data_IF_654826879379
#
_entry.id   IF_654826879379
#
_cell.length_a   1.000
_cell.length_b   1.000
_cell.length_c   1.000
_cell.angle_alpha   90.00
_cell.angle_beta   90.00
_cell.angle_gamma   90.00
#
_symmetry.space_group_name_H-M   'P 1'
#
loop_
_entity.id
_entity.type
_entity.pdbx_description
1 polymer ?
#
# COMPACT_ATOMS: atom_id res chain seq x y z
N UNK A 1 -0.25 17.47 -6.10
CA UNK A 1 -0.22 16.22 -4.99
C UNK A 1 0.55 17.55 -3.86
N UNK A 2 -0.30 17.66 -2.61
CA UNK A 2 -0.35 18.10 -1.78
C UNK A 2 0.36 17.46 -0.70
N UNK A 3 1.97 17.57 0.38
CA UNK A 3 2.52 16.78 1.21
C UNK A 3 2.00 17.42 2.90
N UNK A 4 1.55 17.00 3.55
CA UNK A 4 1.21 17.12 4.73
C UNK A 4 2.48 18.47 5.53
N UNK A 5 2.55 19.41 6.53
CA UNK A 5 3.62 20.03 7.25
C UNK A 5 3.65 19.33 8.39
N UNK A 6 2.97 18.76 8.74
CA UNK A 6 3.47 18.32 10.02
C UNK A 6 3.92 16.62 9.50
N UNK A 7 3.87 15.74 8.51
CA UNK A 7 4.51 14.87 7.73
C UNK A 7 5.69 14.94 7.26
N UNK A 8 6.50 16.10 6.80
CA UNK A 8 7.76 17.16 6.68
C UNK A 8 8.36 17.35 7.80
N UNK A 9 7.65 17.86 9.08
CA UNK A 9 8.32 17.96 10.16
C UNK A 9 8.93 16.62 10.87
N UNK A 10 7.94 15.44 11.06
CA UNK A 10 8.14 14.24 11.62
C UNK A 10 9.06 13.81 11.02
N UNK A 11 8.79 13.50 10.02
CA UNK A 11 10.23 12.87 9.01
C UNK A 11 11.45 13.61 8.86
N UNK A 12 11.56 14.99 8.93
CA UNK A 12 12.89 15.43 8.85
C UNK A 12 13.60 15.19 10.52
N UNK A 13 12.33 15.50 11.73
CA UNK A 13 13.17 15.22 13.26
C UNK A 13 13.72 13.45 12.88
N UNK A 14 12.79 12.61 12.59
CA UNK A 14 13.63 11.20 12.66
C UNK A 14 15.04 10.96 11.71
N UNK A 15 14.50 12.09 10.38
CA UNK A 15 15.97 11.80 10.13
C UNK A 15 17.12 12.20 10.25
N UNK A 16 17.07 13.53 11.23
CA UNK A 16 17.93 14.44 12.14
C UNK A 16 18.60 13.50 13.39
N UNK A 17 17.44 12.94 14.36
CA UNK A 17 17.75 12.19 14.82
C UNK A 17 18.72 10.92 15.29
N UNK A 18 18.55 10.42 13.78
CA UNK A 18 19.13 9.25 13.24
C UNK A 18 20.84 9.12 12.23
N UNK A 19 21.00 10.49 11.91
CA UNK A 19 22.04 10.82 11.92
C UNK A 19 22.70 11.45 13.13
N UNK A 20 21.77 11.99 13.89
CA UNK A 20 23.02 12.43 15.28
C UNK A 20 23.30 11.19 16.30
N UNK A 21 22.83 10.09 15.80
CA UNK A 21 22.49 8.84 16.57
C UNK A 21 21.79 8.90 18.15
N UNK A 22 21.09 9.92 18.03
CA UNK A 22 20.29 10.22 18.98
C UNK A 22 19.33 9.68 19.91
N UNK A 23 18.88 8.69 18.55
CA UNK A 23 18.11 8.09 19.66
C UNK A 23 18.45 6.24 18.38
N UNK A 24 19.27 5.26 19.39
CA UNK A 24 19.20 4.29 18.62
C UNK A 24 18.07 3.52 18.04
N UNK A 25 17.74 2.62 17.10
CA UNK A 25 17.03 2.21 16.15
C UNK A 25 15.12 2.82 15.73
N UNK A 26 15.23 4.33 16.10
CA UNK A 26 14.32 5.30 15.35
C UNK A 26 14.30 4.93 13.68
N UNK A 27 13.63 4.71 13.36
CA UNK A 27 13.36 4.76 11.27
C UNK A 27 12.37 5.08 11.32
N UNK A 28 12.39 6.43 10.56
CA UNK A 28 11.50 7.19 9.91
C UNK A 28 10.42 6.73 9.47
N UNK A 29 10.66 5.23 8.96
CA UNK A 29 9.52 4.83 8.27
C UNK A 29 9.54 2.90 8.87
N UNK A 30 8.38 2.73 9.11
CA UNK A 30 8.18 1.16 9.61
C UNK A 30 7.10 0.47 8.84
N UNK A 31 7.03 -1.12 8.30
CA UNK A 31 6.70 -1.34 7.79
C UNK A 31 5.65 -2.75 8.73
N UNK A 32 4.26 -2.64 8.18
CA UNK A 32 3.77 -3.13 8.95
C UNK A 32 3.20 -4.17 8.44
N UNK A 33 3.48 -5.63 7.90
CA UNK A 33 3.03 -6.66 7.28
C UNK A 33 1.82 -6.59 7.95
N UNK A 34 0.61 -6.76 6.57
CA UNK A 34 -0.78 -7.21 7.36
C UNK A 34 -1.34 -9.37 7.59
N UNK A 35 -0.38 -9.23 6.62
CA UNK A 35 -0.36 -11.08 7.54
C UNK A 35 0.26 -11.58 8.54
N UNK A 36 1.25 -10.75 9.25
CA UNK A 36 1.34 -10.71 10.63
C UNK A 36 0.73 -10.46 11.57
N UNK A 37 -0.17 -9.80 11.05
CA UNK A 37 -1.11 -8.82 12.13
C UNK A 37 -2.29 -9.57 11.96
N UNK A 38 -2.63 -9.60 10.91
CA UNK A 38 -4.16 -10.14 10.19
C UNK A 38 -4.28 -11.81 10.45
N UNK A 39 -4.27 -12.12 11.24
CA UNK A 39 -4.46 -13.97 11.26
C UNK A 39 -5.58 -13.92 9.93
N UNK A 40 -5.18 -15.21 9.19
CA UNK A 40 -5.97 -15.53 7.64
C UNK A 40 -7.54 -16.07 7.91
N UNK A 41 -7.23 -16.44 9.51
CA UNK A 41 -8.70 -16.86 10.14
C UNK A 41 -9.19 -15.91 10.59
N UNK A 42 -10.19 -15.37 9.92
CA UNK A 42 -10.85 -13.75 10.21
C UNK A 42 -11.63 -13.69 11.84
N UNK A 43 -12.16 -15.20 12.06
CA UNK A 43 -12.55 -15.35 13.61
C UNK A 43 -11.72 -14.61 14.46
N UNK A 44 -10.63 -14.66 14.57
CA UNK A 44 -9.48 -14.19 15.78
C UNK A 44 -9.22 -12.34 15.91
N UNK A 45 -9.42 -12.03 16.54
CA UNK A 45 -8.96 -9.90 16.80
C UNK A 45 -7.82 -10.50 16.67
N UNK A 46 -7.36 -9.04 16.18
CA UNK A 46 -5.94 -8.62 16.45
C UNK A 46 -5.45 -8.62 17.85
N UNK A 47 -4.27 -9.65 17.95
CA UNK A 47 -3.65 -9.28 19.01
C UNK A 47 -3.38 -8.01 19.75
N UNK A 48 -3.97 -7.84 21.14
CA UNK A 48 -3.56 -6.30 21.56
C UNK A 48 -1.94 -6.00 22.82
N UNK A 49 -1.29 -7.12 22.18
CA UNK A 49 0.11 -6.96 22.05
C UNK A 49 0.69 -6.21 21.12
N UNK A 50 0.27 -6.92 20.08
CA UNK A 50 0.88 -6.89 18.38
C UNK A 50 0.53 -5.52 18.52
N UNK A 51 -0.19 -4.90 19.02
CA UNK A 51 -1.44 -3.94 18.59
C UNK A 51 -0.51 -2.93 19.44
N UNK A 52 -0.22 -3.52 20.47
CA UNK A 52 0.64 -2.38 21.46
C UNK A 52 1.84 -1.80 21.11
N UNK A 53 2.71 -3.63 20.27
CA UNK A 53 4.36 -2.86 19.66
C UNK A 53 4.23 -1.80 18.55
N UNK A 54 3.04 -2.31 17.82
CA UNK A 54 2.97 -1.14 17.05
C UNK A 54 2.59 -0.02 17.07
N UNK A 55 2.09 0.48 18.34
CA UNK A 55 1.71 1.97 18.57
C UNK A 55 2.42 2.52 19.60
N UNK A 56 3.40 1.43 20.01
CA UNK A 56 4.89 1.64 20.94
C UNK A 56 5.74 2.50 19.88
N UNK A 57 5.48 2.05 18.91
CA UNK A 57 6.63 2.51 17.63
C UNK A 57 7.19 4.13 17.84
N UNK A 58 8.52 3.74 17.43
CA UNK A 58 8.86 5.51 16.92
C UNK A 58 9.34 5.81 16.34
N UNK A 59 8.63 5.28 15.20
CA UNK A 59 8.99 5.79 13.51
C UNK A 59 7.28 6.49 13.17
N UNK A 60 7.60 7.91 12.98
CA UNK A 60 6.41 8.78 12.78
C UNK A 60 5.64 8.16 11.95
N UNK A 61 6.09 7.25 10.98
CA UNK A 61 5.48 6.84 9.97
C UNK A 61 5.50 4.80 9.70
N UNK A 62 4.09 4.67 9.67
CA UNK A 62 3.86 3.08 9.90
C UNK A 62 3.34 2.96 7.94
N UNK A 63 3.69 1.90 7.61
CA UNK A 63 2.96 1.76 6.42
C UNK A 63 2.70 0.33 6.34
N UNK A 64 1.33 -0.18 6.35
CA UNK A 64 0.31 -1.09 6.54
C UNK A 64 0.33 -2.17 5.19
N UNK A 65 1.03 -2.44 4.57
CA UNK A 65 0.85 -3.52 3.40
C UNK A 65 1.06 -5.12 3.39
N UNK A 66 1.73 -5.81 2.61
CA UNK A 66 2.16 -7.38 2.24
C UNK A 66 0.94 -7.22 1.37
N UNK A 67 -0.02 -8.61 2.12
CA UNK A 67 -1.48 -8.69 1.91
C UNK A 67 -2.19 -8.07 1.81
N UNK A 68 -3.28 -8.38 1.07
CA UNK A 68 -4.71 -7.33 0.94
C UNK A 68 -5.10 -6.73 2.92
N UNK A 69 -5.03 -5.89 3.25
CA UNK A 69 -5.33 -5.46 4.70
C UNK A 69 -6.83 -5.17 4.46
N UNK A 70 -7.80 -5.04 3.53
CA UNK A 70 -8.69 -4.59 3.03
C UNK A 70 -9.69 -6.05 3.60
N UNK A 71 -9.05 -7.24 3.42
CA UNK A 71 -9.91 -8.37 3.37
C UNK A 71 -10.13 -8.90 5.12
N UNK A 72 -9.38 -8.08 5.99
CA UNK A 72 -9.32 -8.05 7.21
C UNK A 72 -10.30 -7.11 8.02
N UNK A 73 -11.64 -7.40 9.09
CA UNK A 73 -12.69 -7.04 9.35
C UNK A 73 -12.22 -6.24 10.04
N UNK A 74 -11.35 -6.45 10.96
CA UNK A 74 -10.48 -5.71 12.31
C UNK A 74 -9.51 -4.32 11.70
N UNK A 75 -9.14 -3.94 10.49
CA UNK A 75 -8.57 -3.16 9.97
C UNK A 75 -8.74 -1.83 10.16
N UNK A 76 -9.79 -1.33 10.04
CA UNK A 76 -10.37 -0.35 10.67
C UNK A 76 -10.54 0.10 11.68
N UNK A 77 -10.25 -0.75 12.86
CA UNK A 77 -10.26 -0.28 14.20
C UNK A 77 -8.50 -0.28 14.52
N UNK A 78 -7.72 -1.16 13.70
CA UNK A 78 -6.54 -0.98 14.08
C UNK A 78 -5.65 0.40 13.25
N UNK A 79 -6.28 0.81 12.41
CA UNK A 79 -6.05 1.62 11.84
C UNK A 79 -6.23 3.44 12.81
N UNK A 80 -7.55 2.88 13.22
CA UNK A 80 -8.19 3.99 13.97
C UNK A 80 -7.17 4.44 15.15
N UNK A 81 -6.52 3.69 15.82
CA UNK A 81 -5.72 3.17 16.77
C UNK A 81 -3.98 3.70 16.70
N UNK A 82 -3.95 3.50 15.72
CA UNK A 82 -2.55 3.98 15.40
C UNK A 82 -2.50 5.30 15.16
N UNK A 83 -3.68 5.79 14.21
CA UNK A 83 -3.77 7.38 13.95
C UNK A 83 -3.97 8.13 15.08
N UNK A 84 -4.80 7.40 15.80
CA UNK A 84 -5.23 8.42 17.58
C UNK A 84 -4.02 8.33 18.14
N UNK A 85 -2.86 7.35 18.00
CA UNK A 85 -1.50 7.20 18.83
C UNK A 85 -0.27 8.31 18.21
N UNK A 86 -0.95 9.35 17.57
CA UNK A 86 -0.45 10.32 16.64
C UNK A 86 0.70 9.81 15.23
N UNK A 87 0.30 8.74 14.73
CA UNK A 87 1.45 8.22 13.44
C UNK A 87 0.68 8.66 12.21
N UNK A 88 1.33 9.01 11.68
CA UNK A 88 0.87 8.42 9.75
C UNK A 88 0.80 7.24 9.35
N UNK A 89 -0.34 6.66 9.25
CA UNK A 89 -0.31 5.16 8.51
C UNK A 89 -0.47 5.70 6.84
N UNK A 90 0.22 4.56 6.57
CA UNK A 90 0.10 4.26 5.09
C UNK A 90 -0.68 3.11 4.43
N UNK A 91 -1.87 2.84 4.55
CA UNK A 91 -2.78 1.78 4.34
C UNK A 91 -2.59 1.33 2.79
N UNK A 92 -1.83 0.55 2.48
CA UNK A 92 -1.21 0.03 0.97
C UNK A 92 -2.68 -1.01 0.63
N UNK A 93 -3.59 -0.65 -0.44
CA UNK A 93 -4.22 -1.93 -0.96
C UNK A 93 -4.09 -1.88 -2.21
N UNK A 94 -4.32 -2.75 -2.86
CA UNK A 94 -5.02 -3.10 -4.27
C UNK A 94 -6.20 -2.32 -4.83
N UNK A 95 -6.66 -1.06 -3.87
CA UNK A 95 -7.92 -0.51 -4.50
C UNK A 95 -9.11 -1.84 -4.55
N UNK A 96 -9.56 -3.00 -4.81
CA UNK A 96 -10.33 -3.42 -5.10
C UNK A 96 -11.75 -3.84 -4.05
N UNK A 97 -11.44 -3.94 -2.86
CA UNK A 97 -12.35 -3.46 -1.85
C UNK A 97 -12.84 -2.21 -1.64
N UNK A 98 -11.72 -1.27 -1.87
CA UNK A 98 -12.05 0.19 -1.36
C UNK A 98 -13.08 0.82 -1.74
N UNK A 99 -13.96 0.79 -2.33
CA UNK A 99 -15.43 1.00 -2.58
C UNK A 99 -16.25 0.68 -1.72
N UNK A 100 -16.14 -0.72 -1.06
CA UNK A 100 -17.20 -1.60 -0.51
C UNK A 100 -16.28 -1.09 0.88
N UNK A 101 -15.53 -1.05 1.74
CA UNK A 101 -15.55 -0.85 2.36
C UNK A 101 -14.46 0.36 3.38
N UNK A 102 -14.51 1.39 2.05
CA UNK A 102 -14.41 2.76 2.78
C UNK A 102 -15.40 3.47 3.66
N UNK A 103 -16.76 3.36 4.28
CA UNK A 103 -17.02 3.75 4.89
C UNK A 103 -17.01 3.45 6.56
N UNK A 104 -16.12 1.92 6.82
CA UNK A 104 -15.17 1.59 7.76
C UNK A 104 -14.40 2.71 8.69
N UNK A 105 -13.96 3.10 7.54
CA UNK A 105 -12.94 4.29 8.05
C UNK A 105 -12.79 5.78 7.91
N UNK A 106 -12.51 6.49 8.96
CA UNK A 106 -12.75 7.85 9.01
C UNK A 106 -11.43 8.56 8.57
N UNK A 107 -11.89 9.50 7.57
CA UNK A 107 -11.08 10.49 6.62
C UNK A 107 -10.82 11.48 8.20
N UNK A 108 -9.09 11.32 7.85
CA UNK A 108 -7.99 11.69 9.07
C UNK A 108 -6.83 12.13 8.54
N UNK A 109 -6.32 13.35 8.83
CA UNK A 109 -5.59 13.87 8.26
C UNK A 109 -3.97 13.41 8.60
N UNK A 110 -4.37 12.18 9.40
CA UNK A 110 -2.88 10.96 9.35
C UNK A 110 -2.94 9.75 8.88
N UNK A 111 -3.90 9.39 8.03
CA UNK A 111 -4.90 8.74 7.14
C UNK A 111 -4.49 8.70 5.67
N UNK A 112 -3.39 8.06 4.87
CA UNK A 112 -3.64 8.20 3.22
C UNK A 112 -3.45 6.50 3.26
N UNK A 113 -5.26 6.54 2.23
CA UNK A 113 -4.91 4.99 1.72
C UNK A 113 -4.19 5.41 0.42
N UNK A 114 -3.26 3.69 0.42
CA UNK A 114 -2.29 4.04 -0.42
C UNK A 114 -2.82 2.78 -1.94
N UNK A 115 -3.08 3.20 -2.93
CA UNK A 115 -3.60 2.37 -3.81
C UNK A 115 -2.39 2.38 -4.49
N UNK A 116 -2.10 0.50 -4.25
CA UNK A 116 -0.87 -0.05 -5.73
C UNK A 116 -1.32 -0.09 -6.74
N UNK A 117 -0.41 0.19 -7.75
CA UNK A 117 -0.77 0.18 -9.62
C UNK A 117 0.38 -0.29 -9.59
N UNK A 118 0.34 -1.38 -10.22
CA UNK A 118 1.36 -2.04 -11.22
C UNK A 118 1.45 -1.72 -12.26
N UNK A 119 2.80 -1.55 -13.37
CA UNK A 119 2.88 -1.53 -14.45
C UNK A 119 3.72 -2.57 -14.83
N UNK A 120 2.49 -3.46 -15.86
CA UNK A 120 2.51 -4.55 -16.56
C UNK A 120 1.80 -5.08 -17.35
N UNK A 121 2.59 -5.58 -18.49
CA UNK A 121 1.71 -6.41 -19.55
C UNK A 121 0.31 -6.95 -18.76
N UNK A 122 -1.34 -7.16 -19.70
CA UNK A 122 -2.06 -8.02 -18.84
C UNK A 122 -1.91 -9.39 -18.92
N UNK A 123 -0.72 -9.98 -19.67
CA UNK A 123 -0.28 -11.19 -20.08
C UNK A 123 0.24 -11.98 -18.41
N UNK A 124 0.83 -11.05 -17.48
CA UNK A 124 1.67 -12.06 -16.60
C UNK A 124 0.92 -11.74 -15.19
N UNK A 125 -0.22 -12.90 -14.83
CA UNK A 125 -0.91 -12.87 -13.87
C UNK A 125 -0.19 -13.51 -12.63
N UNK A 126 0.86 -12.57 -12.42
CA UNK A 126 1.86 -13.14 -11.38
C UNK A 126 1.29 -12.48 -9.96
N UNK A 127 0.20 -11.21 -9.87
CA UNK A 127 -0.41 -10.74 -8.57
C UNK A 127 -2.12 -10.90 -8.56
N UNK A 128 -2.36 -12.11 -9.23
CA UNK A 128 -3.62 -12.28 -9.04
C UNK A 128 -5.04 -11.64 -9.07
N UNK A 129 -4.70 -10.49 -9.65
CA UNK A 129 -5.43 -9.90 -10.06
C UNK A 129 -6.59 -9.87 -11.39
N UNK A 130 -7.67 -10.09 -11.07
CA UNK A 130 -8.64 -10.31 -12.04
C UNK A 130 -8.99 -9.75 -13.27
N UNK A 131 -9.31 -9.88 -14.24
CA UNK A 131 -9.62 -8.47 -15.03
C UNK A 131 -10.98 -8.03 -14.82
N UNK A 132 -10.37 -6.54 -14.94
CA UNK A 132 -11.50 -5.19 -14.49
C UNK A 132 -10.75 -4.77 -12.83
N UNK A 133 -9.67 -5.42 -12.08
CA UNK A 133 -9.51 -4.64 -11.20
C UNK A 133 -8.68 -3.76 -11.26
N UNK A 134 -8.35 -3.12 -12.18
CA UNK A 134 -7.43 -1.67 -12.26
C UNK A 134 -9.13 -0.79 -12.29
N UNK A 135 -10.14 -1.41 -13.15
CA UNK A 135 -11.07 -0.42 -12.97
C UNK A 135 -11.91 -0.21 -11.49
N UNK A 136 -11.76 -1.07 -11.02
CA UNK A 136 -12.40 -1.53 -9.50
C UNK A 136 -11.21 -0.24 -8.23
N UNK A 137 -9.85 -0.58 -9.25
CA UNK A 137 -9.18 0.63 -8.07
C UNK A 137 -9.31 2.00 -8.56
N UNK A 138 -9.21 2.21 -9.88
CA UNK A 138 -9.90 3.77 -10.13
C UNK A 138 -11.35 4.09 -9.55
N UNK A 139 -12.01 3.07 -9.50
CA UNK A 139 -13.61 3.18 -9.12
C UNK A 139 -13.26 3.53 -7.34
N UNK A 140 -12.57 2.91 -6.51
CA UNK A 140 -11.77 2.96 -5.08
C UNK A 140 -11.49 4.23 -4.81
N UNK A 141 -10.49 4.93 -5.66
CA UNK A 141 -10.08 5.88 -5.50
C UNK A 141 -10.96 7.25 -5.64
N UNK A 142 -11.86 7.20 -6.64
CA UNK A 142 -12.82 8.55 -6.83
C UNK A 142 -13.64 8.08 -5.34
N UNK A 143 -14.29 7.23 -5.10
CA UNK A 143 -15.11 7.10 -3.77
C UNK A 143 -14.48 7.65 -3.02
N UNK A 144 -13.44 6.96 -2.67
CA UNK A 144 -12.22 7.39 -1.24
C UNK A 144 -12.25 9.18 -1.70
N UNK A 145 -11.90 9.72 -2.13
CA UNK A 145 -11.64 11.44 -2.61
C UNK A 145 -12.75 11.58 -2.31
N UNK A 146 -14.19 11.16 -2.96
CA UNK A 146 -15.62 11.98 -2.49
C UNK A 146 -15.47 11.98 -1.07
N UNK A 147 -15.28 11.04 -0.59
CA UNK A 147 -15.40 10.64 1.21
C UNK A 147 -13.85 11.49 2.15
N UNK A 148 -13.28 12.46 1.45
CA UNK A 148 -12.30 13.06 1.86
C UNK A 148 -11.19 12.87 2.43
N UNK A 149 -10.68 11.62 1.78
CA UNK A 149 -9.43 10.58 2.32
C UNK A 149 -8.39 11.38 1.46
N UNK A 150 -7.62 11.18 2.14
CA UNK A 150 -6.06 11.57 1.41
C UNK A 150 -5.88 10.28 0.68
N UNK A 151 -5.49 10.17 -0.29
CA UNK A 151 -4.91 9.10 -1.76
C UNK A 151 -3.68 9.10 -1.79
N UNK A 152 -3.13 7.92 -1.91
CA UNK A 152 -1.65 8.06 -2.47
C UNK A 152 -1.80 7.16 -3.14
N UNK A 153 -1.14 6.95 -4.51
CA UNK A 153 -0.21 6.06 -5.52
C UNK A 153 0.66 5.51 -5.15
N UNK A 154 0.79 4.15 -5.14
CA UNK A 154 1.52 3.79 -5.10
C UNK A 154 2.14 2.87 -6.27
N UNK A 155 3.38 3.34 -6.91
CA UNK A 155 3.78 2.73 -8.36
C UNK A 155 5.37 1.73 -7.99
N UNK A 156 4.63 0.61 -8.94
CA UNK A 156 5.89 -0.43 -8.38
C UNK A 156 6.12 -0.72 -9.40
N UNK A 157 7.42 -0.21 -10.24
CA UNK A 157 8.17 -0.31 -11.39
C UNK A 157 9.27 -1.60 -11.71
N UNK A 158 8.86 -2.92 -12.67
CA UNK A 158 9.46 -4.17 -12.68
C UNK A 158 10.82 -3.68 -13.51
N UNK A 159 11.44 -4.69 -13.89
CA UNK A 159 12.39 -4.88 -14.54
C UNK A 159 12.03 -4.28 -15.99
N UNK A 160 10.93 -5.10 -16.42
CA UNK A 160 10.15 -5.03 -17.91
C UNK A 160 9.07 -4.14 -18.43
N UNK A 161 9.00 -3.09 -17.35
CA UNK A 161 8.54 -1.59 -17.18
C UNK A 161 9.12 -0.71 -18.25
N UNK A 162 8.56 -0.29 -19.06
CA UNK A 162 8.87 0.82 -20.11
C UNK A 162 8.31 2.05 -19.27
N UNK A 163 9.48 3.16 -19.93
CA UNK A 163 8.96 4.66 -18.90
C UNK A 163 7.59 4.94 -19.62
N UNK A 164 7.13 4.55 -20.51
CA UNK A 164 6.13 4.73 -21.39
C UNK A 164 4.75 4.72 -20.62
N UNK A 165 4.92 3.49 -19.96
CA UNK A 165 3.71 2.52 -19.19
C UNK A 165 3.56 3.55 -17.71
N UNK A 166 4.52 3.71 -17.15
CA UNK A 166 5.08 4.24 -15.85
C UNK A 166 4.45 6.05 -16.22
N UNK A 167 5.06 6.91 -17.57
CA UNK A 167 4.06 7.75 -17.44
C UNK A 167 2.94 8.06 -17.83
N UNK A 168 1.82 6.62 -18.17
CA UNK A 168 0.49 6.38 -18.16
C UNK A 168 -0.31 6.42 -16.61
N UNK A 169 0.50 5.85 -16.04
CA UNK A 169 0.10 5.43 -14.42
C UNK A 169 0.52 6.96 -13.99
N UNK A 170 1.51 7.65 -13.83
CA UNK A 170 1.55 9.10 -13.79
C UNK A 170 0.33 9.97 -14.01
N UNK A 171 0.21 9.87 -15.04
CA UNK A 171 -1.09 10.43 -15.98
C UNK A 171 -2.20 9.91 -15.40
N UNK A 172 -2.21 9.01 -15.18
CA UNK A 172 -3.59 8.41 -14.42
C UNK A 172 -3.79 8.85 -12.81
N UNK A 173 -2.87 9.01 -11.97
CA UNK A 173 -2.84 9.50 -10.79
C UNK A 173 -2.89 10.90 -10.57
N UNK A 174 -2.76 11.28 -11.44
CA UNK A 174 -2.90 13.38 -12.06
C UNK A 174 -4.17 13.45 -12.09
N UNK A 175 -4.68 12.32 -13.31
CA UNK A 175 -6.36 12.89 -13.19
C UNK A 175 -7.19 12.67 -12.46
N UNK A 176 -6.59 11.70 -11.75
CA UNK A 176 -7.10 11.20 -10.13
C UNK A 176 -6.92 12.48 -9.08
N UNK A 177 -6.83 13.53 -9.20
CA UNK A 177 -6.44 14.20 -8.37
C UNK A 177 -5.64 13.78 -7.24
N UNK A 178 -4.91 12.77 -7.10
CA UNK A 178 -4.44 12.33 -5.63
C UNK A 178 -3.43 12.89 -5.70
N UNK A 179 -3.63 12.81 -3.68
CA UNK A 179 -2.60 13.68 -2.64
C UNK A 179 -1.43 13.45 -2.92
N UNK A 180 -0.72 12.40 -3.08
CA UNK A 180 0.78 12.08 -3.54
C UNK A 180 0.83 10.66 -4.08
N UNK A 181 2.17 10.48 -4.47
CA UNK A 181 2.66 8.89 -5.32
C UNK A 181 4.01 8.73 -4.74
N UNK A 182 3.73 7.78 -4.35
CA UNK A 182 5.27 6.59 -4.45
C UNK A 182 5.51 5.98 -5.21
N UNK A 183 7.31 6.00 -5.26
CA UNK A 183 7.45 4.90 -6.63
C UNK A 183 8.73 4.30 -5.79
N UNK A 184 8.46 2.70 -6.20
CA UNK A 184 9.41 2.06 -5.74
C UNK A 184 9.39 1.03 -6.94
N UNK A 185 10.67 0.07 -6.40
CA UNK A 185 11.09 -1.51 -7.57
C UNK A 185 10.08 -2.05 -6.86
N UNK A 186 9.72 -2.92 -8.28
CA UNK A 186 8.98 -4.54 -7.74
C UNK A 186 9.84 -4.84 -6.80
N UNK A 187 9.04 -6.01 -6.01
CA UNK A 187 10.03 -7.22 -5.24
C UNK A 187 10.21 -8.25 -5.98
N UNK A 188 10.97 -8.29 -7.05
CA UNK A 188 10.80 -9.50 -8.02
C UNK A 188 12.58 -9.94 -8.12
N UNK A 189 12.60 -11.48 -7.62
CA UNK A 189 13.51 -12.37 -8.20
C UNK A 189 15.16 -11.49 -7.53
N UNK A 190 15.81 -12.14 -6.27
CA UNK A 190 17.04 -11.35 -5.99
C UNK A 190 18.19 -11.76 -6.90
N UNK A 191 18.11 -12.65 -8.26
CA UNK A 191 18.73 -13.12 -8.90
C UNK A 191 18.78 -12.34 -10.34
N UNK A 192 18.33 -11.16 -10.42
CA UNK A 192 18.51 -9.93 -11.78
C UNK A 192 20.03 -10.37 -11.57
N UNK A 193 20.92 -10.15 -12.81
CA UNK A 193 22.22 -9.62 -13.39
C UNK A 193 22.53 -8.42 -12.58
N UNK A 194 23.83 -8.14 -11.63
CA UNK A 194 23.84 -6.58 -11.81
C UNK A 194 23.46 -5.45 -12.64
N UNK A 195 23.94 -5.79 -14.08
CA UNK A 195 23.29 -4.76 -14.27
C UNK A 195 21.97 -4.63 -15.40
N UNK A 196 20.87 -5.43 -14.34
CA UNK A 196 19.51 -5.25 -14.50
C UNK A 196 19.47 -4.41 -13.49
N UNK A 197 19.15 -4.89 -12.35
CA UNK A 197 19.20 -4.23 -11.05
C UNK A 197 19.90 -2.80 -10.95
N UNK A 198 20.75 -2.27 -11.38
CA UNK A 198 21.35 -1.20 -11.81
C UNK A 198 20.25 -0.29 -12.73
N UNK A 199 19.91 -1.00 -14.23
CA UNK A 199 18.92 -0.31 -14.54
C UNK A 199 17.92 0.01 -14.16
N UNK A 200 17.19 -0.79 -13.20
CA UNK A 200 16.31 -0.62 -12.64
C UNK A 200 16.46 0.31 -11.81
N UNK A 201 17.18 0.78 -10.63
CA UNK A 201 17.34 1.61 -10.04
C UNK A 201 17.42 3.14 -10.42
N UNK A 202 17.91 3.57 -11.89
CA UNK A 202 18.46 4.36 -12.64
C UNK A 202 16.95 4.74 -13.37
N UNK A 203 16.20 3.67 -14.02
CA UNK A 203 14.70 4.03 -14.00
C UNK A 203 13.36 4.63 -13.04
N UNK A 204 13.99 3.99 -11.98
CA UNK A 204 13.36 4.20 -10.79
C UNK A 204 13.62 5.63 -10.38
N UNK A 205 15.04 5.93 -10.24
CA UNK A 205 15.07 7.52 -10.04
C UNK A 205 14.81 8.04 -10.88
N UNK A 206 14.67 8.16 -12.06
CA UNK A 206 14.32 9.05 -13.33
C UNK A 206 12.52 9.03 -13.39
N UNK A 207 11.61 8.35 -13.01
CA UNK A 207 10.27 8.34 -12.95
C UNK A 207 10.20 8.83 -11.29
N UNK A 208 11.07 9.05 -10.10
CA UNK A 208 10.73 10.15 -9.33
C UNK A 208 10.63 11.14 -9.65
N UNK A 209 11.66 11.80 -10.19
CA UNK A 209 11.87 13.03 -10.70
C UNK A 209 10.59 13.66 -11.36
N UNK A 210 9.89 12.54 -12.53
CA UNK A 210 8.68 13.09 -12.77
C UNK A 210 7.39 13.21 -11.85
N UNK A 211 7.21 12.75 -10.23
CA UNK A 211 6.67 13.18 -9.40
C UNK A 211 6.66 15.05 -9.31
N UNK A 212 7.54 15.50 -9.84
CA UNK A 212 6.97 17.12 -9.13
C UNK A 212 6.91 17.71 -8.17
N UNK A 213 7.16 16.72 -7.12
CA UNK A 213 7.27 16.98 -5.45
C UNK A 213 8.64 16.71 -5.25
N UNK A 214 9.43 17.25 -4.50
CA UNK A 214 10.32 17.08 -3.70
C UNK A 214 10.55 16.09 -2.44
N UNK A 215 9.07 16.06 -1.80
CA UNK A 215 8.48 15.25 -0.38
C UNK A 215 8.24 14.20 -0.85
N UNK A 216 7.44 13.95 -1.99
CA UNK A 216 6.95 12.79 -2.36
C UNK A 216 8.07 12.16 -3.01
N UNK A 217 9.15 12.29 -3.56
CA UNK A 217 10.74 12.36 -4.23
C UNK A 217 11.23 11.09 -2.73
N UNK A 218 11.35 12.06 -1.78
CA UNK A 218 11.90 11.70 -0.50
C UNK A 218 11.16 10.79 -0.08
N UNK A 219 9.97 10.96 0.06
CA UNK A 219 9.43 9.85 0.91
C UNK A 219 9.67 8.01 0.00
N UNK A 220 9.44 8.25 -1.33
CA UNK A 220 9.63 7.53 -2.00
C UNK A 220 11.06 6.56 -1.56
N UNK A 221 12.34 7.58 -1.67
CA UNK A 221 13.30 7.03 -1.50
C UNK A 221 13.69 6.41 0.14
N UNK A 222 12.91 6.97 1.14
CA UNK A 222 12.66 6.57 2.26
C UNK A 222 11.90 5.13 2.47
N UNK A 223 11.03 4.61 1.84
CA UNK A 223 10.31 3.49 1.78
C UNK A 223 10.64 2.67 0.75
N UNK A 224 11.31 2.65 -0.45
CA UNK A 224 11.97 1.61 -1.33
C UNK A 224 12.39 0.69 -0.44
N UNK A 225 13.98 0.96 0.72
CA UNK A 225 14.09 -0.01 1.19
C UNK A 225 13.71 -0.91 2.47
N UNK A 226 12.51 -0.03 2.70
CA UNK A 226 11.88 -0.92 3.88
C UNK A 226 10.71 -2.15 3.20
N UNK A 227 10.12 -1.32 1.84
CA UNK A 227 9.55 -2.35 0.76
C UNK A 227 10.22 -3.70 0.16
N UNK A 228 11.71 -3.44 -0.07
CA UNK A 228 12.36 -4.00 -0.47
C UNK A 228 12.53 -5.46 0.50
N UNK A 229 12.53 -5.06 2.02
CA UNK A 229 12.73 -6.30 3.13
C UNK A 229 11.42 -7.19 3.39
N UNK A 230 10.45 -6.56 2.18
CA UNK A 230 8.99 -8.08 2.67
C UNK A 230 9.75 -8.90 2.59
N UNK A 231 9.21 -10.09 3.70
CA UNK A 231 9.11 -11.24 3.44
C UNK A 231 7.65 -11.63 2.17
N UNK A 232 8.72 -12.30 1.49
CA UNK A 232 7.07 -12.89 0.23
C UNK A 232 6.45 -13.81 1.14
N UNK A 233 4.82 -12.64 1.12
CA UNK A 233 3.96 -13.42 1.72
C UNK A 233 4.08 -14.66 0.36
N UNK A 234 4.05 -15.58 0.16
CA UNK A 234 3.57 -16.80 -0.91
C UNK A 234 2.20 -16.32 -0.83
N UNK A 235 1.65 -16.57 -2.50
CA UNK A 235 0.19 -16.93 -2.10
C UNK A 235 0.13 -18.23 -1.54
N UNK A 236 -1.40 -18.33 -1.52
CA UNK A 236 -1.77 -19.37 -0.67
C UNK A 236 -1.32 -20.89 -1.23
N UNK A 237 -1.03 -21.90 -1.20
CA UNK A 237 -0.73 -22.87 -2.27
C UNK A 237 -2.20 -23.56 -1.96
N UNK A 238 -2.43 -23.21 -3.18
CA UNK A 238 -3.93 -24.28 -3.26
C UNK A 238 -4.60 -25.10 -2.65
N UNK A 239 -5.83 -24.65 -1.64
CA UNK A 239 -6.77 -25.12 -1.23
C UNK A 239 -8.01 -24.57 -0.28
N UNK A 240 -7.88 -23.27 -1.61
CA UNK A 240 -9.78 -22.96 -1.27
C UNK A 240 -10.52 -22.35 -2.46
N UNK A 241 -10.06 -22.87 -3.34
CA UNK A 241 -10.73 -22.10 -5.10
C UNK A 241 -12.18 -23.26 -4.53
N UNK A 242 -12.08 -24.33 -4.07
CA UNK A 242 -13.39 -25.19 -4.37
C UNK A 242 -14.87 -24.10 -3.25
N UNK A 243 -14.32 -23.85 -2.62
CA UNK A 243 -15.61 -23.56 -1.07
C UNK A 243 -15.98 -21.87 -1.48
N UNK A 244 -15.67 -21.61 -2.55
CA UNK A 244 -16.20 -20.24 -3.12
C UNK A 244 -17.00 -20.14 -4.26
N UNK A 245 -16.82 -20.99 -4.75
CA UNK A 245 -18.06 -21.76 -5.83
C UNK A 245 -19.13 -22.13 -5.58
N UNK A 246 -19.12 -22.45 -4.27
CA UNK A 246 -19.91 -23.25 -3.58
C UNK A 246 -21.51 -22.20 -2.86
N UNK A 247 -20.40 -21.05 -2.34
CA UNK A 247 -21.67 -19.95 -1.69
C UNK A 247 -22.06 -18.85 -3.14
N UNK A 248 -21.29 -18.83 -4.13
CA UNK A 248 -22.24 -17.82 -5.69
C UNK A 248 -22.66 -18.60 -5.87
N UNK A 249 -23.18 -20.17 -6.18
CA UNK A 249 -23.93 -20.70 -6.58
C UNK A 249 -25.51 -20.82 -5.94
N UNK A 250 -25.18 -20.58 -4.39
CA UNK A 250 -26.57 -20.71 -3.43
C UNK A 250 -27.29 -19.17 -3.29
N UNK A 251 -26.71 -18.03 -3.80
CA UNK A 251 -27.22 -17.02 -4.14
C UNK A 251 -27.61 -16.70 -5.44
N UNK A 252 -27.35 -17.27 -6.42
CA UNK A 252 -28.31 -17.29 -7.72
C UNK A 252 -29.57 -18.57 -7.64
N UNK A 253 -29.77 -19.14 -7.09
CA UNK A 253 -30.87 -20.28 -6.52
C UNK A 253 -31.98 -19.35 -5.98
N UNK A 254 -32.25 -18.34 -4.67
CA UNK A 254 -32.80 -18.43 -3.75
C UNK A 254 -33.66 -17.08 -4.33
N UNK A 255 -34.16 -16.35 -5.58
CA UNK A 255 -34.92 -15.58 -6.34
C UNK A 255 -35.53 -16.29 -7.28
N UNK A 256 -35.73 -17.67 -6.77
CA UNK A 256 -37.52 -17.62 -7.16
C UNK A 256 -38.43 -18.32 -6.53
N UNK A 257 -39.73 -17.41 -5.91
CA UNK A 257 -40.83 -17.73 -5.19
C UNK A 257 -41.21 -16.86 -4.30
N UNK A 258 -41.21 -15.28 -4.79
CA UNK A 258 -42.78 -15.14 -3.92
C UNK A 258 -43.16 -13.95 -4.45
#
# INVERSE_FOLDING_TARGET
MRFPLRLTADLTMARLAQKLRLRRGARPIQFVDAAEILHPDSSHPVSHEKIRDIIGSRSPVLWIGGSEPLHHPGIAHLVRAITQSGHFVFLETTGTFLRRRIHEFQPVSRLFLTVRLESGAPHRASSGLRPGASELAVEGIRAARLSGFLICVHVRLAPETEMSDAAKLFHLAHSLDVDGCVISRACGESNSALPAAQALSQKTAEARKRIGSIWWESLSRLVEPVLLREPRSQPPTGTSAVHLEHEARADEEGIKFA
#
